data_IF_399943324957
#
_entry.id   IF_399943324957
#
_cell.length_a   1.000
_cell.length_b   1.000
_cell.length_c   1.000
_cell.angle_alpha   90.00
_cell.angle_beta   90.00
_cell.angle_gamma   90.00
#
_symmetry.space_group_name_H-M   'P 1'
#
loop_
_entity.id
_entity.type
_entity.pdbx_description
1 polymer ?
#
# COMPACT_ATOMS: atom_id res chain seq x y z
N UNK A 1 -9.58 -26.98 -49.14
CA UNK A 1 -8.80 -27.45 -47.63
C UNK A 1 -9.75 -27.22 -47.09
N UNK A 2 -10.15 -28.00 -46.33
CA UNK A 2 -11.14 -28.16 -45.37
C UNK A 2 -10.51 -28.17 -43.96
N UNK A 3 -10.94 -26.90 -43.37
CA UNK A 3 -10.11 -26.13 -41.89
C UNK A 3 -10.85 -27.57 -40.69
N UNK A 4 -10.12 -28.82 -40.58
CA UNK A 4 -10.14 -29.14 -39.06
C UNK A 4 -10.17 -28.70 -37.43
N UNK A 5 -11.56 -28.57 -37.55
CA UNK A 5 -11.70 -27.69 -36.54
C UNK A 5 -11.39 -29.16 -35.03
N UNK A 6 -10.36 -28.95 -34.41
CA UNK A 6 -9.52 -29.69 -33.24
C UNK A 6 -10.89 -29.34 -32.01
N UNK A 7 -11.73 -30.55 -31.80
CA UNK A 7 -12.58 -30.31 -30.92
C UNK A 7 -11.48 -30.86 -29.60
N UNK A 8 -11.05 -30.30 -28.22
CA UNK A 8 -10.99 -30.56 -26.86
C UNK A 8 -11.84 -31.51 -26.31
N UNK A 9 -11.60 -33.35 -26.41
CA UNK A 9 -12.38 -34.07 -25.73
C UNK A 9 -11.91 -33.87 -24.34
N UNK A 10 -12.38 -33.03 -23.77
CA UNK A 10 -12.26 -33.48 -22.26
C UNK A 10 -13.00 -34.59 -21.51
N UNK A 11 -12.25 -35.51 -20.84
CA UNK A 11 -13.20 -36.93 -20.34
C UNK A 11 -13.69 -35.81 -18.67
N UNK A 12 -15.11 -36.49 -18.68
CA UNK A 12 -15.63 -35.62 -17.59
C UNK A 12 -14.93 -36.19 -16.07
N UNK A 13 -13.91 -37.33 -15.96
CA UNK A 13 -13.22 -38.00 -15.12
C UNK A 13 -12.37 -36.49 -14.80
N UNK A 14 -11.49 -35.96 -16.09
CA UNK A 14 -10.89 -34.99 -15.66
C UNK A 14 -10.84 -33.77 -14.66
N UNK A 15 -12.13 -33.70 -14.49
CA UNK A 15 -13.03 -32.53 -14.23
C UNK A 15 -13.52 -33.09 -12.42
N UNK A 16 -13.57 -34.27 -12.35
CA UNK A 16 -13.66 -34.18 -10.80
C UNK A 16 -12.97 -34.35 -10.26
N UNK A 17 -13.08 -34.01 -8.51
CA UNK A 17 -12.29 -33.85 -7.42
C UNK A 17 -11.83 -34.83 -7.39
N UNK A 18 -10.08 -34.64 -6.93
CA UNK A 18 -8.97 -36.19 -6.79
C UNK A 18 -9.25 -37.18 -5.74
N UNK A 19 -9.96 -36.73 -5.04
CA UNK A 19 -10.46 -37.10 -3.81
C UNK A 19 -11.80 -38.23 -3.98
N UNK A 20 -12.26 -38.75 -5.26
CA UNK A 20 -13.42 -39.48 -5.86
C UNK A 20 -14.85 -39.01 -5.08
N UNK A 21 -14.89 -37.73 -4.59
CA UNK A 21 -16.00 -37.74 -3.84
C UNK A 21 -17.59 -37.29 -4.96
N UNK A 22 -16.88 -37.06 -5.85
CA UNK A 22 -18.38 -37.12 -7.17
C UNK A 22 -18.41 -35.52 -7.58
N UNK A 23 -17.88 -34.73 -6.83
CA UNK A 23 -17.47 -33.06 -6.97
C UNK A 23 -16.72 -32.77 -7.90
N UNK A 24 -16.93 -31.84 -8.62
CA UNK A 24 -15.81 -30.86 -9.79
C UNK A 24 -14.45 -30.35 -9.11
N UNK A 25 -13.71 -30.86 -9.21
CA UNK A 25 -12.27 -30.08 -8.63
C UNK A 25 -12.39 -28.72 -10.14
N UNK A 26 -11.37 -28.22 -9.32
CA UNK A 26 -10.54 -27.08 -9.92
C UNK A 26 -9.41 -27.35 -9.82
N UNK A 27 -7.89 -26.36 -10.77
CA UNK A 27 -6.91 -25.71 -10.29
C UNK A 27 -5.93 -25.22 -9.37
N UNK A 28 -7.36 -23.77 -9.27
CA UNK A 28 -6.86 -23.03 -8.22
C UNK A 28 -6.80 -23.78 -6.78
N UNK A 29 -7.96 -25.26 -6.68
CA UNK A 29 -7.60 -25.72 -5.92
C UNK A 29 -6.94 -26.91 -5.72
N UNK A 30 -5.81 -27.42 -6.54
CA UNK A 30 -5.21 -28.68 -6.79
C UNK A 30 -5.67 -29.60 -7.89
N UNK A 31 -6.74 -29.48 -7.71
CA UNK A 31 -7.79 -30.06 -8.32
C UNK A 31 -8.91 -31.03 -7.53
N UNK A 32 -9.11 -30.69 -6.36
CA UNK A 32 -9.70 -30.65 -5.22
C UNK A 32 -11.09 -29.56 -5.17
N UNK A 33 -12.29 -30.06 -4.85
CA UNK A 33 -13.54 -29.68 -4.60
C UNK A 33 -13.00 -28.75 -3.48
N UNK A 34 -13.88 -27.89 -3.29
CA UNK A 34 -14.10 -26.87 -2.19
C UNK A 34 -14.21 -27.19 -0.91
N UNK A 35 -14.82 -28.60 -0.51
CA UNK A 35 -15.06 -29.00 0.75
C UNK A 35 -13.59 -30.31 0.96
N UNK A 36 -13.01 -30.90 -0.03
CA UNK A 36 -11.76 -31.53 0.47
C UNK A 36 -10.52 -31.06 0.34
N UNK A 37 -10.73 -29.74 -0.34
CA UNK A 37 -9.76 -28.82 -0.39
C UNK A 37 -9.21 -28.19 1.19
N UNK A 38 -10.88 -27.70 1.88
CA UNK A 38 -10.68 -27.41 3.15
C UNK A 38 -9.80 -28.28 4.37
N UNK A 39 -10.60 -29.70 3.90
CA UNK A 39 -9.73 -30.81 4.93
C UNK A 39 -8.31 -30.98 4.68
N UNK A 40 -7.85 -31.21 3.55
CA UNK A 40 -6.40 -31.67 3.28
C UNK A 40 -5.66 -30.24 3.52
N UNK A 41 -6.34 -29.20 3.02
CA UNK A 41 -5.79 -27.56 4.08
C UNK A 41 -5.53 -27.51 5.24
N UNK A 42 -6.74 -27.97 6.04
CA UNK A 42 -6.11 -28.16 7.78
C UNK A 42 -5.74 -28.98 8.27
N UNK A 43 -5.34 -29.99 7.82
CA UNK A 43 -4.93 -30.96 8.05
C UNK A 43 -3.54 -30.66 7.74
N UNK A 44 -2.99 -30.07 6.69
CA UNK A 44 -1.93 -29.28 6.22
C UNK A 44 -0.93 -28.79 7.22
N UNK A 45 -2.46 -27.75 7.49
CA UNK A 45 -1.88 -26.47 8.59
C UNK A 45 -1.20 -27.48 10.03
N UNK A 46 -2.37 -28.25 10.65
CA UNK A 46 -2.20 -29.04 11.68
C UNK A 46 -0.87 -29.69 12.02
N UNK A 47 -0.19 -30.27 10.61
CA UNK A 47 0.93 -30.84 10.89
C UNK A 47 1.96 -30.00 10.44
N UNK A 48 1.83 -28.94 10.06
CA UNK A 48 2.80 -27.66 10.51
C UNK A 48 3.45 -27.16 11.77
N UNK A 49 1.52 -26.92 12.11
CA UNK A 49 2.00 -26.65 13.97
C UNK A 49 2.48 -27.49 14.86
N UNK A 50 2.10 -28.86 14.62
CA UNK A 50 2.98 -29.75 15.13
C UNK A 50 4.37 -29.95 15.20
N UNK A 51 5.07 -29.82 13.66
CA UNK A 51 6.28 -29.54 13.10
C UNK A 51 6.86 -28.54 13.90
N UNK A 52 6.01 -27.27 13.54
CA UNK A 52 6.84 -25.98 14.48
C UNK A 52 7.01 -26.35 16.09
N UNK A 53 5.93 -26.90 16.81
CA UNK A 53 6.29 -27.06 17.80
C UNK A 53 7.20 -28.10 19.02
N UNK A 54 7.52 -29.37 17.92
CA UNK A 54 8.99 -29.65 17.87
C UNK A 54 10.07 -29.52 18.13
N UNK A 55 10.30 -28.55 16.69
CA UNK A 55 10.89 -27.61 16.42
C UNK A 55 11.70 -26.58 17.76
N UNK A 56 10.45 -25.68 18.19
CA UNK A 56 10.76 -25.18 19.44
C UNK A 56 11.24 -25.51 20.36
N UNK A 57 10.76 -26.88 20.92
CA UNK A 57 11.19 -27.86 21.67
C UNK A 57 12.98 -28.25 21.96
N UNK A 58 13.26 -28.35 20.74
CA UNK A 58 14.45 -28.69 20.55
C UNK A 58 15.31 -27.95 20.54
N UNK A 59 15.32 -26.76 20.58
CA UNK A 59 16.25 -25.52 20.39
C UNK A 59 16.40 -24.87 21.81
N UNK A 60 15.72 -25.46 22.96
CA UNK A 60 16.28 -25.05 24.46
C UNK A 60 17.20 -25.25 25.27
N UNK A 61 18.10 -26.31 24.79
CA UNK A 61 18.85 -27.09 25.39
C UNK A 61 20.34 -27.38 24.52
N UNK A 62 21.42 -26.76 25.00
CA UNK A 62 22.77 -27.05 24.51
C UNK A 62 23.29 -28.45 25.13
N UNK A 63 23.15 -29.98 24.20
CA UNK A 63 24.36 -30.53 25.35
C UNK A 63 25.37 -30.73 24.97
N UNK A 64 26.04 -30.86 26.21
CA UNK A 64 27.75 -30.83 26.33
C UNK A 64 28.24 -32.11 26.74
N UNK A 65 28.53 -33.14 25.66
CA UNK A 65 29.64 -33.97 26.15
C UNK A 65 29.67 -35.71 26.85
N UNK A 66 29.72 -36.69 26.23
CA UNK A 66 30.79 -37.44 27.25
C UNK A 66 30.21 -38.96 27.80
N UNK A 67 29.96 -40.04 26.52
CA UNK A 67 30.67 -41.10 26.98
C UNK A 67 30.15 -42.18 28.23
N UNK A 68 30.00 -43.73 27.80
CA UNK A 68 30.16 -44.73 28.32
C UNK A 68 29.07 -45.42 29.32
N UNK A 69 28.72 -46.34 28.07
CA UNK A 69 27.95 -47.69 29.17
C UNK A 69 26.65 -48.71 28.64
N UNK A 70 26.91 -49.50 27.92
CA UNK A 70 26.50 -50.86 27.82
C UNK A 70 25.13 -51.28 28.06
N UNK A 71 24.85 -52.20 27.34
CA UNK A 71 24.11 -53.61 27.58
C UNK A 71 22.19 -53.63 26.82
N UNK A 72 22.03 -54.56 25.77
CA UNK A 72 20.62 -55.52 25.28
C UNK A 72 19.48 -54.49 25.65
N UNK A 73 18.70 -55.43 24.49
CA UNK A 73 18.86 -56.00 23.37
C UNK A 73 17.44 -56.03 22.19
N UNK A 74 17.95 -56.66 21.24
CA UNK A 74 17.04 -57.21 19.95
C UNK A 74 15.85 -56.14 19.43
N UNK A 75 15.79 -56.25 18.18
CA UNK A 75 16.29 -57.06 17.07
C UNK A 75 15.41 -56.18 15.66
N UNK A 76 16.80 -56.61 14.97
CA UNK A 76 16.47 -57.45 13.35
C UNK A 76 16.55 -56.77 12.50
N UNK A 77 16.80 -56.07 11.41
CA UNK A 77 17.58 -56.58 9.71
C UNK A 77 16.42 -56.33 8.50
N UNK A 78 16.79 -55.62 7.67
CA UNK A 78 18.04 -55.97 6.97
C UNK A 78 18.38 -54.74 5.62
N UNK A 79 19.36 -54.12 5.69
CA UNK A 79 20.76 -54.37 4.74
C UNK A 79 20.00 -54.60 3.15
N UNK A 80 20.57 -53.32 2.28
CA UNK A 80 21.89 -53.97 1.25
C UNK A 80 22.07 -51.96 0.95
N UNK A 81 22.70 -51.58 1.77
CA UNK A 81 24.53 -51.60 1.11
C UNK A 81 24.96 -51.19 -0.94
N UNK A 82 25.14 -49.67 -0.84
CA UNK A 82 27.11 -49.41 -0.43
C UNK A 82 27.61 -49.65 -1.89
N UNK A 83 27.37 -48.49 -3.21
CA UNK A 83 28.88 -48.19 -3.15
C UNK A 83 29.65 -47.12 -3.51
N UNK A 84 30.24 -46.07 -3.01
CA UNK A 84 31.61 -45.85 -2.60
C UNK A 84 32.44 -44.95 -4.16
N UNK A 85 32.78 -44.11 -4.23
CA UNK A 85 34.06 -43.46 -3.46
C UNK A 85 34.08 -41.98 -3.67
N UNK A 86 34.70 -41.25 -3.09
CA UNK A 86 35.18 -40.08 -3.28
C UNK A 86 36.57 -39.28 -4.11
N UNK A 87 37.33 -38.50 -3.54
CA UNK A 87 36.87 -37.01 -3.28
C UNK A 87 37.81 -36.29 -4.61
N UNK A 88 38.01 -35.01 -4.24
CA UNK A 88 39.12 -34.01 -4.09
C UNK A 88 38.54 -33.14 -5.42
N UNK A 89 38.17 -31.43 -5.39
CA UNK A 89 39.01 -30.49 -5.78
C UNK A 89 38.52 -29.08 -6.04
N UNK A 90 38.72 -27.54 -5.09
CA UNK A 90 38.64 -26.89 -6.28
C UNK A 90 38.77 -26.27 -6.96
N UNK A 91 38.34 -25.60 -7.95
CA UNK A 91 38.61 -24.75 -8.51
C UNK A 91 37.63 -23.31 -9.34
N UNK A 92 37.88 -22.75 -9.15
CA UNK A 92 37.05 -21.46 -9.71
C UNK A 92 37.00 -21.66 -11.32
N UNK A 93 36.31 -21.78 -12.10
CA UNK A 93 35.90 -20.95 -13.13
C UNK A 93 34.74 -20.15 -13.80
N UNK A 94 35.39 -19.16 -13.69
CA UNK A 94 33.88 -18.17 -14.15
C UNK A 94 33.62 -18.84 -15.68
N UNK A 95 32.28 -19.23 -16.05
CA UNK A 95 31.69 -19.12 -17.60
C UNK A 95 31.09 -17.76 -17.96
N UNK A 96 31.20 -16.61 -18.68
CA UNK A 96 30.55 -15.94 -18.96
C UNK A 96 29.71 -16.11 -20.22
N UNK A 97 28.80 -16.33 -20.39
CA UNK A 97 27.84 -16.31 -21.24
C UNK A 97 27.35 -14.78 -21.23
N UNK A 98 27.26 -14.20 -22.47
CA UNK A 98 27.10 -12.64 -22.53
C UNK A 98 25.38 -12.60 -23.61
N UNK A 99 24.60 -12.72 -22.95
CA UNK A 99 23.50 -12.67 -24.12
C UNK A 99 22.71 -10.93 -23.85
N UNK A 100 22.96 -10.07 -24.75
CA UNK A 100 22.35 -8.86 -24.71
C UNK A 100 21.13 -8.96 -24.61
N UNK A 101 20.17 -8.63 -23.73
CA UNK A 101 18.71 -8.41 -23.69
C UNK A 101 18.82 -7.09 -22.42
N UNK A 102 18.26 -5.43 -23.04
CA UNK A 102 18.01 -4.62 -22.46
C UNK A 102 15.97 -4.54 -21.99
N UNK A 103 16.50 -5.43 -21.05
CA UNK A 103 14.66 -5.55 -20.34
C UNK A 103 14.92 -4.19 -19.03
N UNK A 104 14.98 -3.36 -19.02
CA UNK A 104 14.71 -1.93 -18.20
C UNK A 104 13.65 -2.55 -17.35
N UNK A 105 14.07 -3.08 -16.17
CA UNK A 105 13.20 -3.41 -14.86
C UNK A 105 13.18 -1.91 -14.30
N UNK A 106 11.61 -1.63 -13.43
CA UNK A 106 11.06 -0.36 -13.18
C UNK A 106 12.06 -0.37 -11.29
N UNK A 107 12.47 -1.79 -11.00
CA UNK A 107 12.42 -1.79 -9.57
C UNK A 107 13.55 -1.15 -8.79
N UNK A 108 14.75 -0.70 -9.57
CA UNK A 108 15.55 -0.19 -9.25
C UNK A 108 15.43 1.65 -8.93
N UNK A 109 14.89 2.03 -9.58
CA UNK A 109 14.14 3.42 -9.68
C UNK A 109 13.15 4.10 -8.50
N UNK A 110 12.37 3.21 -8.55
CA UNK A 110 11.81 3.39 -7.24
C UNK A 110 12.01 3.45 -6.11
N UNK A 111 13.09 2.53 -5.70
CA UNK A 111 14.17 2.43 -4.34
C UNK A 111 15.16 3.98 -4.14
N UNK A 112 15.68 4.25 -5.39
CA UNK A 112 15.97 5.51 -5.31
C UNK A 112 15.37 6.65 -5.50
N UNK A 113 14.60 6.82 -5.73
CA UNK A 113 13.24 8.23 -5.80
C UNK A 113 12.79 7.85 -4.10
N UNK A 114 12.43 6.75 -3.48
CA UNK A 114 12.39 7.05 -1.94
C UNK A 114 13.59 7.19 -1.14
N UNK A 115 15.07 7.29 -1.35
CA UNK A 115 15.41 7.13 -0.60
C UNK A 115 16.10 9.34 -0.94
N UNK A 116 15.76 9.79 -2.00
CA UNK A 116 15.83 11.29 -2.64
C UNK A 116 14.87 11.72 -1.48
N UNK A 117 13.29 11.67 -1.91
CA UNK A 117 12.27 12.37 -1.24
C UNK A 117 12.23 12.28 0.16
N UNK A 118 12.68 10.85 0.92
CA UNK A 118 12.40 11.04 2.14
C UNK A 118 13.89 12.06 2.84
N UNK A 119 14.83 12.32 1.93
CA UNK A 119 16.11 12.49 2.19
C UNK A 119 15.46 14.80 1.97
N UNK A 120 14.73 14.97 1.25
CA UNK A 120 14.54 16.06 0.49
C UNK A 120 13.70 16.56 2.17
N UNK A 121 12.81 16.05 2.45
CA UNK A 121 11.61 16.27 3.15
C UNK A 121 12.69 16.58 4.62
N UNK A 122 13.75 15.40 5.43
CA UNK A 122 14.25 15.48 6.05
C UNK A 122 15.13 16.99 5.80
N UNK A 123 15.29 17.33 5.11
CA UNK A 123 16.14 18.38 4.70
C UNK A 123 15.53 19.67 4.91
N UNK A 124 14.68 19.98 3.81
CA UNK A 124 13.46 20.69 4.44
C UNK A 124 12.76 21.26 5.97
N UNK A 125 12.44 20.41 6.15
CA UNK A 125 12.27 19.81 8.08
C UNK A 125 13.37 20.34 8.73
N UNK A 126 14.41 20.36 8.10
CA UNK A 126 15.68 20.66 9.25
C UNK A 126 16.03 22.14 9.00
N UNK A 127 15.56 22.23 7.76
CA UNK A 127 15.90 24.21 7.16
C UNK A 127 14.92 24.93 7.71
N UNK A 128 13.68 24.49 7.27
CA UNK A 128 12.29 25.41 8.61
C UNK A 128 12.64 25.32 9.72
N UNK A 129 13.38 24.15 10.83
CA UNK A 129 13.54 24.31 12.32
C UNK A 129 14.84 24.70 12.42
N UNK A 130 15.98 25.11 11.44
CA UNK A 130 17.41 26.19 11.81
C UNK A 130 16.64 27.51 11.15
N UNK A 131 15.58 28.04 10.29
CA UNK A 131 14.83 29.46 10.27
C UNK A 131 14.34 29.61 10.95
N UNK A 132 13.86 28.88 12.56
CA UNK A 132 13.16 29.03 13.64
C UNK A 132 14.34 30.06 14.02
N UNK A 133 13.66 31.02 14.89
CA UNK A 133 14.47 32.01 15.74
C UNK A 133 15.09 31.65 17.35
N UNK A 134 14.50 30.78 17.75
CA UNK A 134 14.77 29.81 18.95
C UNK A 134 15.37 27.95 18.69
N UNK A 135 16.12 28.22 18.33
CA UNK A 135 17.15 26.51 18.25
C UNK A 135 16.77 25.96 19.46
N UNK A 136 16.76 26.26 21.11
CA UNK A 136 15.99 24.96 21.33
C UNK A 136 14.75 24.38 21.46
N UNK A 137 13.64 25.41 21.00
CA UNK A 137 12.55 24.71 20.85
C UNK A 137 12.28 24.44 19.50
N UNK A 138 13.25 24.63 18.55
CA UNK A 138 13.55 23.30 17.00
C UNK A 138 13.67 22.33 17.56
N UNK A 139 14.91 21.94 18.40
CA UNK A 139 15.69 20.79 18.56
C UNK A 139 14.30 19.96 19.47
N UNK A 140 13.75 20.40 20.10
CA UNK A 140 12.83 19.88 21.31
C UNK A 140 11.68 19.52 19.87
N UNK A 141 11.04 20.09 19.18
CA UNK A 141 10.10 18.89 17.89
C UNK A 141 11.27 18.45 17.75
N UNK A 142 12.06 18.44 16.95
CA UNK A 142 13.21 17.19 16.37
C UNK A 142 13.10 16.18 16.90
N UNK A 143 13.41 16.46 18.30
CA UNK A 143 13.54 15.13 19.16
C UNK A 143 12.37 14.40 19.36
N UNK A 144 11.10 15.61 19.93
CA UNK A 144 9.85 14.65 19.82
C UNK A 144 9.03 13.69 18.66
N UNK A 145 9.59 14.46 17.61
CA UNK A 145 9.15 13.48 16.34
C UNK A 145 9.91 12.14 16.06
N UNK A 146 11.40 12.23 16.24
CA UNK A 146 11.97 11.54 16.30
C UNK A 146 11.59 10.33 17.01
N UNK A 147 11.85 10.64 18.29
CA UNK A 147 11.47 9.40 19.64
C UNK A 147 10.13 9.07 18.74
N UNK A 148 9.17 9.67 18.47
CA UNK A 148 7.67 9.29 18.21
C UNK A 148 7.99 8.16 16.84
N UNK A 149 8.68 8.83 15.82
CA UNK A 149 8.72 7.93 14.68
C UNK A 149 9.63 6.60 14.96
N UNK A 150 10.11 6.81 15.30
CA UNK A 150 11.19 5.48 16.38
C UNK A 150 10.48 4.47 16.93
N UNK A 151 9.56 5.07 18.06
CA UNK A 151 8.53 3.99 19.30
C UNK A 151 7.87 3.51 17.94
N UNK A 152 7.43 3.56 17.22
CA UNK A 152 5.67 3.23 16.22
C UNK A 152 6.68 1.91 15.30
N UNK A 153 7.90 2.58 14.78
CA UNK A 153 8.63 1.65 14.01
C UNK A 153 9.01 0.26 15.06
N UNK A 154 9.37 0.74 15.98
CA UNK A 154 10.00 -0.41 16.70
C UNK A 154 8.77 -1.54 16.98
N UNK A 155 7.39 -1.18 17.03
CA UNK A 155 6.58 -2.15 17.41
C UNK A 155 5.57 -2.17 15.52
N UNK A 156 6.33 -3.03 15.12
CA UNK A 156 5.87 -3.57 13.75
C UNK A 156 4.32 -4.30 13.36
N UNK A 157 4.45 -4.93 14.76
CA UNK A 157 3.20 -5.99 15.05
C UNK A 157 1.66 -5.11 15.13
N UNK A 158 1.95 -4.11 15.31
CA UNK A 158 0.40 -2.87 15.66
C UNK A 158 -0.58 -3.08 14.76
N UNK A 159 -1.70 -3.17 14.89
CA UNK A 159 -2.82 -2.57 13.60
C UNK A 159 -3.01 -1.31 13.27
N UNK A 160 -3.39 -1.26 12.30
CA UNK A 160 -3.29 0.05 11.29
C UNK A 160 -3.81 0.79 12.00
N UNK A 161 -5.10 0.34 13.00
CA UNK A 161 -5.78 1.40 13.52
C UNK A 161 -5.12 1.84 15.16
N UNK A 162 -5.01 0.94 15.49
CA UNK A 162 -4.16 1.30 16.48
C UNK A 162 -2.42 2.36 16.61
N UNK A 163 -1.78 2.07 15.00
CA UNK A 163 -1.01 3.42 14.75
C UNK A 163 -1.41 4.56 14.50
N UNK A 164 -3.10 4.69 13.86
CA UNK A 164 -3.66 5.83 13.30
C UNK A 164 -3.83 6.46 14.69
N UNK A 165 -4.38 5.91 15.84
CA UNK A 165 -4.97 6.54 17.46
C UNK A 165 -3.56 6.89 17.52
N UNK A 166 -2.25 5.89 17.49
CA UNK A 166 -1.42 6.80 18.45
C UNK A 166 -0.79 8.11 17.66
N UNK A 167 -0.60 8.18 16.07
CA UNK A 167 -0.57 9.07 15.60
C UNK A 167 -1.40 10.67 15.67
N UNK A 168 -2.85 10.08 15.81
CA UNK A 168 -3.99 11.41 16.02
C UNK A 168 -3.77 11.81 17.31
N UNK A 169 -3.16 10.99 18.66
CA UNK A 169 -2.46 11.49 19.84
C UNK A 169 -1.54 11.96 19.95
N UNK A 170 -0.66 12.17 19.26
CA UNK A 170 0.65 12.33 19.02
C UNK A 170 0.28 13.70 18.48
N UNK A 171 -0.49 13.92 17.54
CA UNK A 171 -0.97 15.64 16.82
C UNK A 171 -1.31 16.23 17.92
N UNK A 172 -2.35 16.10 19.14
CA UNK A 172 -3.25 16.17 19.58
C UNK A 172 -1.57 16.93 21.12
N UNK A 173 -1.17 16.34 21.38
CA UNK A 173 0.05 16.27 22.12
C UNK A 173 0.89 17.16 22.10
N UNK A 174 1.35 17.28 20.66
CA UNK A 174 2.48 18.32 19.81
C UNK A 174 1.57 19.41 19.61
N UNK A 175 0.33 19.43 19.65
CA UNK A 175 -0.19 20.98 19.27
C UNK A 175 -0.61 21.50 20.87
N UNK A 176 -0.79 20.77 22.14
CA UNK A 176 -0.81 21.00 23.57
C UNK A 176 0.29 21.21 23.91
N UNK A 177 1.71 20.62 23.46
CA UNK A 177 3.00 21.15 24.18
C UNK A 177 2.96 22.40 23.07
N UNK A 178 3.18 22.96 21.93
CA UNK A 178 3.29 24.11 21.32
C UNK A 178 2.60 25.30 21.99
N UNK A 179 1.47 25.14 22.46
CA UNK A 179 0.36 25.96 23.22
C UNK A 179 0.88 26.42 24.03
N UNK A 180 1.20 25.28 25.15
CA UNK A 180 1.17 25.36 26.76
C UNK A 180 2.83 25.69 27.11
N UNK A 181 3.81 25.21 26.70
CA UNK A 181 4.95 25.54 27.06
C UNK A 181 5.62 26.95 26.48
N UNK A 182 6.41 27.31 28.03
CA UNK A 182 6.83 28.33 28.14
C UNK A 182 7.85 29.00 26.66
N UNK A 183 8.36 27.97 26.49
CA UNK A 183 9.43 28.17 25.38
C UNK A 183 8.76 28.31 23.85
N UNK A 184 7.31 27.89 23.18
CA UNK A 184 6.79 28.79 22.72
C UNK A 184 5.81 29.78 22.54
N UNK A 185 5.59 30.38 23.96
CA UNK A 185 4.64 31.20 23.83
C UNK A 185 4.54 32.79 23.07
N UNK A 186 5.76 32.79 22.19
CA UNK A 186 5.64 33.57 21.26
C UNK A 186 5.51 33.13 19.80
N UNK A 187 4.92 32.26 19.64
CA UNK A 187 5.15 31.65 18.13
C UNK A 187 3.51 32.12 17.57
N UNK A 188 3.59 32.77 16.17
CA UNK A 188 2.45 33.08 15.55
C UNK A 188 1.64 31.78 15.77
N UNK A 189 0.37 32.01 14.88
CA UNK A 189 -0.53 30.74 14.82
C UNK A 189 0.03 30.05 13.70
N UNK A 190 0.40 31.20 12.64
CA UNK A 190 0.79 30.57 11.34
C UNK A 190 2.03 29.59 11.28
N UNK A 191 2.91 30.13 12.20
CA UNK A 191 4.31 29.33 12.78
C UNK A 191 3.82 27.52 12.86
N UNK A 192 2.63 27.38 13.91
CA UNK A 192 1.98 26.24 14.77
C UNK A 192 1.54 25.40 13.34
N UNK A 193 0.67 25.72 12.84
CA UNK A 193 0.68 25.26 11.77
C UNK A 193 1.64 24.74 11.04
N UNK A 194 2.12 25.52 10.52
CA UNK A 194 3.56 25.23 9.37
C UNK A 194 4.34 24.59 9.96
N UNK A 195 4.37 24.43 11.29
CA UNK A 195 5.14 23.21 12.33
C UNK A 195 4.46 21.99 12.29
N UNK A 196 2.59 22.17 12.33
CA UNK A 196 2.26 20.74 12.30
C UNK A 196 2.54 20.10 11.06
N UNK A 197 2.15 21.12 9.67
CA UNK A 197 2.46 20.18 8.41
C UNK A 197 3.42 19.79 7.90
N UNK A 198 4.73 20.38 8.43
CA UNK A 198 5.81 19.71 8.40
C UNK A 198 6.07 18.19 8.96
N UNK A 199 5.81 18.40 10.25
CA UNK A 199 5.53 17.35 11.28
C UNK A 199 4.67 16.37 11.01
N UNK A 200 3.55 16.23 10.19
CA UNK A 200 2.58 15.37 9.68
C UNK A 200 3.42 14.79 8.43
N UNK A 201 3.80 15.90 7.29
CA UNK A 201 4.78 15.24 6.31
C UNK A 201 6.22 14.55 6.55
N UNK A 202 7.01 14.66 8.26
CA UNK A 202 7.96 13.88 8.47
C UNK A 202 7.53 12.76 8.59
N UNK A 203 6.57 12.46 9.69
CA UNK A 203 5.87 11.13 10.54
C UNK A 203 5.19 10.31 9.23
N UNK A 204 4.94 10.71 8.75
CA UNK A 204 4.14 10.08 7.21
C UNK A 204 4.86 10.12 6.25
N UNK A 205 5.75 10.51 5.63
CA UNK A 205 7.45 9.83 4.88
C UNK A 205 7.87 8.69 5.52
N UNK A 206 7.82 8.88 6.89
CA UNK A 206 8.76 7.21 7.15
C UNK A 206 8.72 6.29 7.77
N UNK A 207 7.38 6.90 7.96
CA UNK A 207 5.75 5.76 8.34
C UNK A 207 5.50 4.45 6.94
N UNK A 208 4.88 5.45 5.97
CA UNK A 208 4.68 4.90 4.50
C UNK A 208 4.69 3.79 4.04
N UNK A 209 5.69 3.03 4.17
CA UNK A 209 6.39 1.76 3.85
C UNK A 209 6.09 0.87 4.76
N UNK A 210 5.35 1.44 6.16
CA UNK A 210 4.81 0.27 7.18
C UNK A 210 3.52 0.62 7.16
N UNK A 211 2.44 1.42 6.98
CA UNK A 211 1.09 2.09 6.86
C UNK A 211 0.49 2.11 6.03
N UNK A 212 1.03 2.62 4.50
CA UNK A 212 0.20 2.43 3.09
C UNK A 212 0.19 0.97 2.60
N UNK A 213 -0.89 0.50 2.80
CA UNK A 213 -1.69 -0.95 1.96
C UNK A 213 -0.67 -2.14 2.62
N UNK A 214 -0.84 -2.01 4.18
CA UNK A 214 -0.68 -2.71 4.88
C UNK A 214 -0.89 -4.24 4.85
N UNK A 215 -0.20 -5.27 4.77
CA UNK A 215 -0.78 -6.95 4.26
C UNK A 215 -2.00 -7.31 6.02
N UNK A 216 -1.99 -6.56 6.15
CA UNK A 216 -2.87 -6.46 7.39
C UNK A 216 -4.83 -5.82 7.40
N UNK A 217 -4.75 -5.12 6.16
CA UNK A 217 -6.01 -5.10 5.85
C UNK A 217 -6.40 -5.26 4.63
N UNK A 218 -7.44 -5.45 4.36
CA UNK A 218 -8.12 -5.68 2.92
C UNK A 218 -7.92 -4.41 2.28
N UNK A 219 -6.96 -3.76 2.34
CA UNK A 219 -7.25 -2.64 1.83
C UNK A 219 -7.08 -2.96 0.06
N UNK A 220 -5.66 -3.56 -0.54
CA UNK A 220 -5.46 -4.42 -1.75
C UNK A 220 -6.87 -4.68 -2.00
N UNK A 221 -7.40 -5.50 -1.46
CA UNK A 221 -8.63 -6.68 -2.25
C UNK A 221 -9.48 -5.86 -2.58
N UNK A 222 -10.03 -4.72 -1.94
CA UNK A 222 -11.27 -3.61 -1.95
C UNK A 222 -10.04 -2.11 -3.33
N UNK A 223 -8.89 -2.18 -3.59
CA UNK A 223 -8.45 -1.41 -4.59
C UNK A 223 -8.94 -1.85 -5.77
N UNK A 224 -8.46 -3.34 -5.71
CA UNK A 224 -8.82 -4.59 -7.36
C UNK A 224 -10.09 -4.31 -7.39
N UNK A 225 -10.97 -4.40 -6.58
CA UNK A 225 -12.52 -4.64 -6.59
C UNK A 225 -12.99 -3.31 -7.29
N UNK A 226 -12.33 -1.90 -6.65
CA UNK A 226 -12.71 -0.65 -7.41
C UNK A 226 -12.33 -0.13 -8.39
N UNK A 227 -10.75 -1.16 -8.65
CA UNK A 227 -9.94 -0.63 -10.45
C UNK A 227 -11.02 -1.73 -11.39
N UNK A 228 -11.09 -2.55 -10.50
CA UNK A 228 -12.11 -3.62 -11.95
C UNK A 228 -13.70 -2.90 -12.10
N UNK A 229 -14.17 -2.64 -11.06
CA UNK A 229 -15.08 -1.72 -11.13
C UNK A 229 -15.09 -0.48 -12.21
N UNK A 230 -14.71 0.67 -11.95
CA UNK A 230 -14.24 1.44 -13.01
C UNK A 230 -13.86 1.08 -14.21
N UNK A 231 -13.03 0.30 -14.38
CA UNK A 231 -12.44 -0.53 -15.91
C UNK A 231 -13.59 -0.99 -16.28
N UNK A 232 -15.30 -1.49 -15.48
CA UNK A 232 -16.42 -2.11 -16.27
C UNK A 232 -17.36 -0.70 -16.97
N UNK A 233 -16.69 0.46 -16.18
CA UNK A 233 -17.68 1.33 -16.59
C UNK A 233 -17.32 2.68 -17.63
N UNK A 234 -16.08 1.74 -18.38
CA UNK A 234 -15.50 3.01 -19.49
C UNK A 234 -16.31 3.05 -20.42
N UNK A 235 -17.44 2.84 -20.70
CA UNK A 235 -18.32 2.79 -21.90
C UNK A 235 -19.51 4.60 -20.94
N UNK A 236 -19.20 4.34 -20.41
CA UNK A 236 -20.07 6.32 -19.29
C UNK A 236 -19.35 7.22 -20.32
N UNK A 237 -20.40 7.81 -20.84
CA UNK A 237 -19.98 8.83 -21.46
C UNK A 237 -20.56 10.28 -20.49
N UNK A 238 -20.32 11.29 -20.87
CA UNK A 238 -20.16 12.71 -19.71
C UNK A 238 -21.46 13.19 -20.08
N UNK A 239 -22.68 12.99 -21.13
CA UNK A 239 -24.22 13.04 -21.22
C UNK A 239 -24.62 12.22 -20.26
N UNK A 240 -24.33 10.94 -20.15
CA UNK A 240 -24.75 9.93 -19.17
C UNK A 240 -25.54 11.06 -17.63
N UNK A 241 -23.93 11.34 -17.04
CA UNK A 241 -23.64 11.89 -15.93
C UNK A 241 -24.18 12.92 -15.81
N UNK A 242 -25.02 13.87 -16.55
CA UNK A 242 -25.96 14.99 -16.69
C UNK A 242 -24.65 15.95 -16.62
N UNK A 243 -23.10 15.99 -17.35
CA UNK A 243 -21.77 16.67 -17.53
C UNK A 243 -22.61 17.47 -18.55
N UNK A 244 -21.81 18.58 -18.27
CA UNK A 244 -22.44 19.15 -19.90
C UNK A 244 -20.49 19.76 -20.30
N UNK A 245 -19.76 18.35 -20.18
CA UNK A 245 -18.45 18.85 -20.69
C UNK A 245 -18.69 18.54 -22.19
N UNK A 246 -18.26 19.64 -23.24
CA UNK A 246 -17.95 19.56 -24.25
C UNK A 246 -16.50 19.00 -24.78
N UNK A 247 -16.35 17.32 -25.07
CA UNK A 247 -15.04 17.10 -25.40
C UNK A 247 -14.80 17.52 -26.70
N UNK A 248 -15.25 18.09 -27.37
CA UNK A 248 -14.85 18.52 -28.67
C UNK A 248 -14.01 19.87 -29.33
N UNK A 249 -14.27 20.63 -27.85
CA UNK A 249 -12.93 21.90 -27.74
C UNK A 249 -11.39 21.04 -26.56
N UNK A 250 -10.35 21.37 -27.31
CA UNK A 250 -9.17 21.38 -27.10
C UNK A 250 -8.91 21.52 -25.89
N UNK A 251 -9.02 23.18 -25.24
CA UNK A 251 -9.26 23.55 -23.84
C UNK A 251 -9.98 23.04 -22.84
N UNK A 252 -10.77 22.84 -23.36
CA UNK A 252 -11.72 21.38 -22.19
C UNK A 252 -10.68 20.42 -22.21
N UNK A 253 -10.13 20.20 -23.27
CA UNK A 253 -10.13 18.40 -23.22
C UNK A 253 -8.44 19.04 -22.47
N UNK A 254 -7.49 19.59 -22.50
CA UNK A 254 -6.52 19.59 -21.64
C UNK A 254 -6.71 19.96 -20.15
N UNK A 255 -7.71 20.80 -20.03
CA UNK A 255 -8.17 20.90 -18.56
C UNK A 255 -8.51 19.54 -18.42
N UNK A 256 -8.83 18.66 -18.55
CA UNK A 256 -9.63 17.38 -18.15
C UNK A 256 -8.46 16.24 -18.26
N UNK A 257 -7.48 16.60 -19.20
CA UNK A 257 -5.84 15.43 -19.05
C UNK A 257 -5.20 16.37 -17.51
N UNK A 258 -5.00 17.37 -17.62
CA UNK A 258 -4.76 18.18 -16.34
C UNK A 258 -5.40 17.26 -15.29
N UNK A 259 -6.60 17.43 -15.00
CA UNK A 259 -7.28 16.94 -14.02
C UNK A 259 -6.91 15.72 -13.72
N UNK A 260 -7.36 14.72 -14.84
CA UNK A 260 -7.06 13.27 -15.08
C UNK A 260 -5.09 12.72 -14.47
N UNK A 261 -4.45 13.55 -14.71
CA UNK A 261 -3.11 13.54 -14.02
C UNK A 261 -2.92 13.50 -12.28
N UNK A 262 -3.98 14.79 -12.18
CA UNK A 262 -3.33 15.29 -10.47
C UNK A 262 -4.31 14.34 -9.74
N UNK A 263 -5.27 13.71 -10.38
CA UNK A 263 -5.78 12.19 -9.41
C UNK A 263 -4.82 11.28 -9.72
N UNK A 264 -3.75 10.90 -11.05
CA UNK A 264 -3.05 9.99 -10.58
C UNK A 264 -1.79 10.12 -10.03
N UNK A 265 -1.75 11.10 -10.01
CA UNK A 265 -0.24 11.74 -9.03
C UNK A 265 -0.55 11.26 -7.42
N UNK A 266 -1.98 11.73 -7.18
CA UNK A 266 -1.91 11.03 -5.67
C UNK A 266 -1.86 9.96 -5.28
N UNK A 267 -0.99 8.95 -6.01
CA UNK A 267 -0.46 7.61 -5.64
C UNK A 267 0.93 7.80 -5.25
N UNK A 268 1.56 8.50 -6.43
CA UNK A 268 2.95 9.34 -5.89
C UNK A 268 3.44 10.07 -4.94
N UNK A 269 2.60 10.90 -4.37
CA UNK A 269 2.60 11.16 -3.00
C UNK A 269 2.92 10.63 -1.62
N UNK A 270 4.02 10.83 -0.62
CA UNK A 270 3.47 10.24 0.75
C UNK A 270 2.86 10.54 1.40
N UNK A 271 3.22 12.01 1.70
CA UNK A 271 2.67 13.15 2.69
C UNK A 271 1.19 13.02 2.42
N UNK A 272 0.19 13.11 3.18
CA UNK A 272 -1.18 13.46 3.22
C UNK A 272 -1.58 14.80 2.78
N UNK A 273 -0.44 15.78 3.55
CA UNK A 273 -0.68 16.84 2.83
C UNK A 273 -0.77 16.69 1.27
N UNK A 274 -0.04 16.70 0.69
CA UNK A 274 0.47 16.52 -0.34
C UNK A 274 -0.73 15.68 -1.44
N UNK A 275 -1.02 14.63 -0.84
CA UNK A 275 -2.08 13.79 -1.49
C UNK A 275 -3.56 14.72 -1.95
N UNK A 276 -3.46 15.55 -0.29
CA UNK A 276 -4.99 16.30 -0.60
C UNK A 276 -4.85 17.51 -1.39
N UNK A 277 -3.34 18.22 -1.25
CA UNK A 277 -3.33 19.17 -2.36
C UNK A 277 -3.41 18.39 -4.00
N UNK A 278 -2.85 17.22 -4.01
CA UNK A 278 -3.55 16.96 -5.72
C UNK A 278 -5.11 16.84 -5.51
N UNK A 279 -5.58 16.44 -4.61
CA UNK A 279 -7.42 16.18 -5.00
C UNK A 279 -7.41 17.74 -4.64
N UNK A 280 -7.22 18.60 -4.53
CA UNK A 280 -7.56 20.11 -4.08
C UNK A 280 -7.02 20.52 -5.83
N UNK A 281 -6.16 20.47 -6.52
CA UNK A 281 -5.22 20.99 -7.85
C UNK A 281 -6.73 20.25 -8.79
N UNK A 282 -6.78 19.32 -8.63
CA UNK A 282 -7.94 17.89 -9.40
C UNK A 282 -9.16 18.75 -9.60
N UNK A 283 -9.70 19.09 -8.47
CA UNK A 283 -11.27 19.78 -8.42
C UNK A 283 -10.75 21.15 -9.33
N UNK A 284 -9.71 21.75 -9.00
CA UNK A 284 -9.88 23.18 -9.43
C UNK A 284 -9.56 23.28 -11.40
N UNK A 285 -9.33 22.08 -11.51
CA UNK A 285 -9.32 21.97 -12.76
C UNK A 285 -10.80 21.39 -13.37
N UNK A 286 -11.11 20.75 -12.89
CA UNK A 286 -12.71 20.51 -12.92
C UNK A 286 -13.25 21.53 -13.04
N UNK A 287 -13.47 22.39 -12.18
CA UNK A 287 -13.98 23.47 -12.10
C UNK A 287 -13.46 24.98 -13.50
N UNK A 288 -12.24 24.78 -13.70
CA UNK A 288 -11.93 25.64 -14.82
C UNK A 288 -12.82 24.71 -16.12
N UNK A 289 -13.23 23.38 -16.32
CA UNK A 289 -13.70 22.74 -17.84
C UNK A 289 -14.91 22.71 -17.05
N UNK A 290 -16.00 23.16 -16.13
CA UNK A 290 -17.38 23.28 -16.05
C UNK A 290 -17.76 25.18 -16.65
N UNK A 291 -16.53 25.99 -16.04
CA UNK A 291 -16.45 27.14 -16.09
C UNK A 291 -16.66 27.62 -17.35
N UNK A 292 -15.51 26.85 -18.01
CA UNK A 292 -15.26 27.14 -19.69
C UNK A 292 -16.56 26.45 -20.48
N UNK A 293 -17.22 25.21 -20.13
CA UNK A 293 -18.32 24.91 -20.82
C UNK A 293 -19.58 25.38 -21.02
N UNK A 294 -19.80 26.27 -19.64
CA UNK A 294 -21.41 26.66 -19.57
C UNK A 294 -21.49 28.73 -19.18
N UNK A 295 -19.67 28.94 -19.47
CA UNK A 295 -19.78 30.54 -19.58
C UNK A 295 -20.53 31.15 -18.19
N UNK A 296 -20.43 30.49 -16.98
CA UNK A 296 -20.87 30.62 -15.61
C UNK A 296 -20.28 30.26 -14.16
N UNK A 297 -20.89 30.12 -12.98
CA UNK A 297 -19.91 29.67 -12.44
C UNK A 297 -20.70 28.49 -11.87
N UNK A 298 -19.92 27.36 -11.54
CA UNK A 298 -20.14 25.94 -11.44
C UNK A 298 -20.84 25.59 -9.85
N UNK A 299 -22.23 25.10 -10.00
CA UNK A 299 -22.50 24.63 -8.98
C UNK A 299 -22.15 23.41 -8.26
N UNK A 300 -22.52 23.49 -6.93
CA UNK A 300 -21.74 21.58 -6.41
C UNK A 300 -22.43 20.30 -7.20
N UNK A 301 -23.66 20.67 -7.54
CA UNK A 301 -24.69 19.62 -8.03
C UNK A 301 -24.02 19.38 -9.43
N UNK A 302 -23.01 20.21 -10.58
CA UNK A 302 -22.36 19.78 -11.44
C UNK A 302 -21.03 19.81 -11.34
N UNK A 303 -20.45 19.68 -10.04
CA UNK A 303 -19.06 19.50 -9.68
C UNK A 303 -19.06 17.72 -9.78
N UNK A 304 -19.47 17.53 -8.66
CA UNK A 304 -19.84 15.82 -8.36
C UNK A 304 -20.15 14.70 -9.52
N UNK A 305 -21.07 14.86 -10.52
CA UNK A 305 -20.91 14.06 -11.81
C UNK A 305 -19.47 14.38 -12.63
N UNK A 306 -19.23 15.57 -12.61
CA UNK A 306 -17.92 15.61 -12.75
C UNK A 306 -16.76 15.30 -12.67
N UNK A 307 -16.59 14.87 -11.42
CA UNK A 307 -15.29 14.29 -10.50
C UNK A 307 -15.48 12.76 -10.68
N UNK A 308 -17.16 12.11 -11.05
CA UNK A 308 -17.49 10.93 -11.31
C UNK A 308 -16.78 10.62 -12.31
N UNK A 309 -16.70 11.63 -13.69
CA UNK A 309 -16.11 11.54 -14.99
C UNK A 309 -14.79 11.59 -14.60
N UNK A 310 -14.13 12.42 -13.93
CA UNK A 310 -12.31 12.43 -14.00
C UNK A 310 -12.28 11.13 -13.14
N UNK A 311 -12.62 10.10 -12.30
CA UNK A 311 -11.98 9.51 -11.81
C UNK A 311 -12.37 8.17 -12.52
N UNK A 312 -13.78 7.97 -13.04
CA UNK A 312 -13.93 7.04 -14.40
C UNK A 312 -12.95 6.54 -15.31
N UNK A 313 -12.58 7.94 -15.64
CA UNK A 313 -11.60 8.13 -16.79
C UNK A 313 -10.07 7.79 -16.43
N UNK A 314 -10.12 8.14 -15.18
CA UNK A 314 -8.19 8.22 -14.89
C UNK A 314 -7.96 7.26 -14.73
N UNK A 315 -9.90 6.33 -13.64
CA UNK A 315 -8.81 5.15 -12.65
C UNK A 315 -8.20 4.74 -12.60
N UNK A 316 -7.74 5.85 -11.11
CA UNK A 316 -6.58 6.19 -10.67
C UNK A 316 -5.89 5.12 -9.77
N UNK A 317 -4.82 4.27 -9.46
CA UNK A 317 -4.44 3.34 -8.44
C UNK A 317 -4.72 3.55 -7.46
N UNK A 318 -4.76 2.35 -6.82
CA UNK A 318 -4.91 2.20 -5.40
C UNK A 318 -5.86 3.38 -4.69
N UNK A 319 -6.82 3.62 -5.57
CA UNK A 319 -7.51 4.44 -4.81
C UNK A 319 -8.46 4.34 -3.54
N UNK A 320 -8.64 3.21 -3.20
CA UNK A 320 -9.23 2.42 -1.80
C UNK A 320 -8.03 2.64 -1.13
N UNK A 321 -7.00 2.66 -1.39
CA UNK A 321 -5.84 2.64 -0.15
C UNK A 321 -5.23 4.13 -0.11
N UNK A 322 -5.31 5.26 -1.17
CA UNK A 322 -5.48 6.22 -0.75
C UNK A 322 -6.51 7.31 0.26
N UNK A 323 -7.29 6.89 -0.11
CA UNK A 323 -8.83 7.47 0.43
C UNK A 323 -8.87 6.94 2.53
N UNK A 324 -8.12 5.61 2.20
CA UNK A 324 -8.14 5.10 3.49
C UNK A 324 -6.78 5.93 4.42
N UNK A 325 -5.76 5.87 3.87
CA UNK A 325 -4.27 6.58 4.72
C UNK A 325 -5.12 7.91 4.38
N UNK A 326 -5.18 9.03 3.99
CA UNK A 326 -5.96 10.42 4.12
C UNK A 326 -6.81 10.19 4.79
N UNK A 327 -7.66 9.45 5.63
CA UNK A 327 -8.81 9.29 6.25
C UNK A 327 -7.99 9.06 7.73
N UNK A 328 -7.40 7.99 7.72
CA UNK A 328 -6.43 7.53 9.30
C UNK A 328 -5.52 8.49 9.76
N UNK A 329 -4.18 9.08 8.90
CA UNK A 329 -3.26 9.75 9.02
C UNK A 329 -2.98 11.49 9.09
N UNK A 330 -4.26 11.83 8.23
CA UNK A 330 -4.51 13.16 8.30
C UNK A 330 -4.79 13.75 9.65
N UNK A 331 -4.48 14.90 9.56
CA UNK A 331 -4.92 15.76 11.17
C UNK A 331 -6.56 15.93 11.00
N UNK A 332 -7.21 15.89 11.85
CA UNK A 332 -8.58 15.66 12.15
C UNK A 332 -9.20 17.30 11.95
N UNK A 333 -8.67 17.81 12.14
CA UNK A 333 -8.38 19.71 12.16
C UNK A 333 -9.27 20.14 10.72
N UNK A 334 -8.22 19.75 10.21
CA UNK A 334 -7.93 20.03 9.12
C UNK A 334 -8.75 19.03 8.06
N UNK A 335 -9.53 17.76 8.00
CA UNK A 335 -10.40 17.03 7.65
C UNK A 335 -11.97 17.85 7.02
N UNK A 336 -11.72 18.07 8.86
CA UNK A 336 -13.12 18.94 9.44
C UNK A 336 -13.21 19.89 8.86
N UNK A 337 -12.49 20.68 8.49
CA UNK A 337 -12.40 22.66 8.29
C UNK A 337 -11.46 22.68 6.78
N UNK A 338 -11.87 23.64 6.30
CA UNK A 338 -11.18 24.05 4.51
C UNK A 338 -11.68 23.32 3.65
N UNK A 339 -10.94 24.29 2.68
CA UNK A 339 -11.61 23.95 0.63
C UNK A 339 -10.79 22.09 0.70
N UNK A 340 -9.76 21.85 1.39
CA UNK A 340 -9.42 20.51 1.77
C UNK A 340 -10.08 19.29 2.11
N UNK A 341 -10.72 18.95 3.17
CA UNK A 341 -12.23 18.49 3.76
C UNK A 341 -13.25 18.09 2.92
N UNK A 342 -13.71 19.80 1.72
CA UNK A 342 -14.65 19.76 1.47
C UNK A 342 -14.30 18.62 -0.37
N UNK A 343 -13.34 18.99 -0.90
CA UNK A 343 -12.70 18.50 -2.07
C UNK A 343 -13.03 16.96 -1.75
N UNK A 344 -11.89 16.79 -0.13
CA UNK A 344 -11.71 15.41 -0.08
C UNK A 344 -13.23 14.01 0.42
N UNK A 345 -14.43 14.92 0.57
CA UNK A 345 -15.43 14.57 0.98
C UNK A 345 -16.40 14.08 0.08
N UNK A 346 -16.04 15.34 -1.37
CA UNK A 346 -16.77 15.15 -2.67
C UNK A 346 -16.00 13.56 -3.27
N UNK A 347 -14.78 13.38 -3.10
CA UNK A 347 -13.92 12.43 -4.12
C UNK A 347 -14.49 10.80 -3.33
N UNK A 348 -14.23 11.08 -1.82
CA UNK A 348 -15.15 9.90 -1.23
C UNK A 348 -16.34 9.44 -1.84
N UNK A 349 -17.48 10.85 -1.64
CA UNK A 349 -18.83 10.08 -2.28
C UNK A 349 -18.68 9.61 -3.97
N UNK A 350 -17.57 10.08 -4.75
CA UNK A 350 -17.83 9.84 -6.26
C UNK A 350 -17.13 8.56 -6.48
N UNK A 351 -16.27 7.84 -5.20
CA UNK A 351 -16.45 6.56 -4.97
C UNK A 351 -17.17 5.48 -4.23
N UNK A 352 -18.21 6.13 -3.61
CA UNK A 352 -18.87 5.44 -3.14
C UNK A 352 -20.74 5.23 -3.94
N UNK A 353 -20.62 6.31 -4.60
CA UNK A 353 -21.58 6.55 -6.23
C UNK A 353 -21.51 5.24 -7.13
#
# INVERSE_FOLDING_TARGET
MSTRKKNFHFDEADLLCKNGCGFYGNVAWQGFCSKCYREVYQTAKQVQMQHDAVKEITQTYPERSNEHGSADERASLSKLDDKKSQPVSRSNRSFLWKTSNKESQPAVKATRSNTEERQKIVGEFAEFLKSMTRKPAALEISKVVREFVDSVLQNPDLSIETISERVQDFYASLLDKLNNLSIFKDLSTETIEKVMDYTESYVLTRLYSSVFCSPLTNDEERDLALQKRIRSLHWVTALQLDTLIKEDDPVIQHQLDSAITDIIELDSRKSSLDKLQCVVSCSKHIYEVLRQSKQGPASADEFLPALIYVVLKANPPLLHSNIQYITRFTNSARLMSGEEGYYFTNLCCSVIY
#
